data_IF_704784388078
#
_entry.id   IF_704784388078
#
_cell.length_a   1.000
_cell.length_b   1.000
_cell.length_c   1.000
_cell.angle_alpha   90.00
_cell.angle_beta   90.00
_cell.angle_gamma   90.00
#
_symmetry.space_group_name_H-M   'P 1'
#
loop_
_entity.id
_entity.type
_entity.pdbx_description
1 polymer ?
#
# COMPACT_ATOMS: atom_id res chain seq x y z
N UNK A 1 13.03 5.82 -21.06
CA UNK A 1 11.97 5.30 -20.56
C UNK A 1 12.42 3.80 -20.08
N UNK A 2 12.96 4.05 -19.29
CA UNK A 2 14.14 2.41 -18.37
C UNK A 2 13.21 2.74 -16.68
N UNK A 3 12.88 1.65 -16.42
CA UNK A 3 13.01 0.35 -15.92
C UNK A 3 12.74 1.21 -13.92
N UNK A 4 11.29 1.58 -13.86
CA UNK A 4 11.00 1.77 -12.32
C UNK A 4 10.43 0.24 -11.92
N UNK A 5 10.60 -0.76 -12.19
CA UNK A 5 9.87 -2.00 -12.31
C UNK A 5 10.64 -3.20 -10.97
N UNK A 6 11.52 -2.18 -10.24
CA UNK A 6 12.01 -2.65 -9.37
C UNK A 6 11.80 -2.73 -7.67
N UNK A 7 11.15 -1.83 -7.58
CA UNK A 7 10.72 -1.19 -6.17
C UNK A 7 9.09 -1.67 -5.48
N UNK A 8 8.42 -1.89 -6.43
CA UNK A 8 7.10 -2.24 -6.18
C UNK A 8 6.23 -3.39 -5.64
N UNK A 9 7.40 -4.09 -4.93
CA UNK A 9 7.11 -5.41 -4.21
C UNK A 9 7.24 -5.36 -2.47
N UNK A 10 6.32 -5.20 -1.80
CA UNK A 10 6.75 -5.17 -0.32
C UNK A 10 6.37 -6.32 0.42
N UNK A 11 6.48 -6.50 1.60
CA UNK A 11 6.46 -8.07 2.80
C UNK A 11 6.24 -6.97 4.13
N UNK A 12 5.24 -7.36 4.87
CA UNK A 12 4.89 -6.30 5.98
C UNK A 12 4.83 -7.46 7.46
N UNK A 13 5.66 -7.05 8.29
CA UNK A 13 5.51 -8.27 9.59
C UNK A 13 4.62 -7.13 10.42
N UNK A 14 3.81 -7.27 10.60
CA UNK A 14 2.87 -6.46 11.40
C UNK A 14 2.43 -6.99 13.00
N UNK A 15 3.29 -5.87 13.73
CA UNK A 15 3.06 -5.34 15.14
C UNK A 15 1.44 -5.63 15.69
N UNK A 16 0.90 -6.89 16.63
CA UNK A 16 0.04 -7.37 17.11
C UNK A 16 -0.44 -8.64 16.30
N UNK A 17 0.10 -9.14 15.01
CA UNK A 17 0.19 -9.72 14.39
C UNK A 17 1.34 -10.60 15.13
N UNK A 18 2.18 -10.06 15.17
CA UNK A 18 3.93 -10.48 15.17
C UNK A 18 4.32 -11.75 14.25
N UNK A 19 3.83 -11.41 12.89
CA UNK A 19 4.61 -12.33 12.16
C UNK A 19 3.95 -11.16 10.67
N UNK A 20 4.34 -11.71 9.17
CA UNK A 20 4.31 -11.61 8.13
C UNK A 20 2.89 -11.65 7.94
N UNK A 21 2.03 -10.37 7.60
CA UNK A 21 0.96 -10.58 6.72
C UNK A 21 0.80 -10.66 5.51
N UNK A 22 -0.74 -11.05 4.52
CA UNK A 22 -0.48 -10.85 2.82
C UNK A 22 -0.57 -9.72 3.07
N UNK A 23 -0.73 -8.61 3.29
CA UNK A 23 -1.12 -7.44 3.18
C UNK A 23 -1.64 -6.52 4.02
N UNK A 24 -0.88 -5.40 4.13
CA UNK A 24 -1.29 -4.23 5.03
C UNK A 24 -1.54 -2.96 4.18
N UNK A 25 -2.33 -1.91 4.57
CA UNK A 25 -3.31 -1.10 3.72
C UNK A 25 -2.09 0.42 4.23
N UNK A 26 -1.90 0.59 5.51
CA UNK A 26 -1.09 1.10 5.90
C UNK A 26 0.59 1.46 5.52
N UNK A 27 0.93 0.58 5.74
CA UNK A 27 1.84 -0.44 4.89
C UNK A 27 2.57 0.25 3.53
N UNK A 28 1.50 -0.34 3.12
CA UNK A 28 1.34 0.20 1.33
C UNK A 28 1.57 1.86 1.20
N UNK A 29 1.25 2.52 1.74
CA UNK A 29 0.24 4.00 1.93
C UNK A 29 1.94 4.36 1.93
N UNK A 30 2.57 4.44 3.42
CA UNK A 30 3.70 4.86 3.82
C UNK A 30 5.15 4.15 3.13
N UNK A 31 5.44 2.73 2.71
CA UNK A 31 5.80 2.83 1.43
C UNK A 31 5.74 3.52 0.07
N UNK A 32 4.70 3.93 -0.20
CA UNK A 32 4.56 4.77 -1.41
C UNK A 32 5.34 5.86 -1.40
N UNK A 33 5.10 6.51 -0.29
CA UNK A 33 5.15 8.00 0.19
C UNK A 33 6.83 7.75 0.69
N UNK A 34 7.07 7.14 1.24
CA UNK A 34 8.82 7.06 1.92
C UNK A 34 9.63 7.06 0.03
N UNK A 35 9.21 5.89 -0.80
CA UNK A 35 9.75 5.84 -2.32
C UNK A 35 9.99 6.96 -3.16
N UNK A 36 8.71 7.69 -2.71
CA UNK A 36 8.92 9.18 -3.63
C UNK A 36 9.45 9.87 -3.17
N UNK A 37 9.75 10.49 -1.60
CA UNK A 37 10.84 11.19 -0.73
C UNK A 37 12.01 10.41 -0.92
N UNK A 38 12.12 9.13 -1.35
CA UNK A 38 13.71 8.91 -1.58
C UNK A 38 13.85 8.66 -2.82
N UNK A 39 13.34 9.33 -3.77
CA UNK A 39 13.57 9.59 -5.20
C UNK A 39 13.64 8.51 -6.12
N UNK A 40 12.71 7.79 -5.44
CA UNK A 40 12.75 6.25 -6.16
C UNK A 40 11.66 6.15 -7.13
N UNK A 41 10.46 6.98 -7.10
CA UNK A 41 9.35 7.48 -7.31
C UNK A 41 9.44 8.52 -7.92
N UNK A 42 8.94 9.03 -9.32
CA UNK A 42 8.55 10.37 -9.49
C UNK A 42 6.94 10.79 -10.01
N UNK A 43 6.33 9.61 -9.09
CA UNK A 43 4.73 9.68 -9.80
C UNK A 43 4.03 9.26 -8.50
N UNK A 44 2.89 10.27 -8.22
CA UNK A 44 2.01 10.55 -7.29
C UNK A 44 0.74 9.19 -6.96
N UNK A 45 0.82 8.36 -8.36
CA UNK A 45 -0.09 7.40 -8.11
C UNK A 45 0.96 5.78 -8.52
N UNK A 46 0.73 5.43 -7.41
CA UNK A 46 1.71 3.92 -7.13
C UNK A 46 0.98 3.11 -7.29
N UNK A 47 1.45 1.78 -8.29
CA UNK A 47 1.00 0.75 -7.75
C UNK A 47 1.78 -0.25 -6.64
N UNK A 48 1.41 -0.99 -5.70
CA UNK A 48 2.42 -1.88 -5.16
C UNK A 48 1.73 -3.34 -5.00
N UNK A 49 2.78 -4.23 -5.19
CA UNK A 49 2.43 -5.75 -4.94
C UNK A 49 2.52 -5.91 -3.85
N UNK A 50 1.45 -6.72 -2.82
CA UNK A 50 1.70 -7.34 -1.58
C UNK A 50 1.37 -8.88 -1.80
N UNK A 51 1.62 -9.67 -1.07
CA UNK A 51 1.62 -10.71 -1.01
C UNK A 51 0.05 -11.27 -1.20
N UNK A 52 -0.93 -10.47 -0.71
CA UNK A 52 -2.42 -10.73 -0.85
C UNK A 52 -3.07 -10.14 -1.84
N UNK A 53 -2.12 -9.50 -2.92
CA UNK A 53 -2.65 -8.78 -4.15
C UNK A 53 -1.70 -7.79 -4.90
N UNK A 54 -2.78 -7.24 -5.51
CA UNK A 54 -2.45 -5.35 -6.07
C UNK A 54 -2.63 -4.51 -5.39
N UNK A 55 -2.50 -3.53 -4.81
CA UNK A 55 -2.99 -2.37 -4.28
C UNK A 55 -2.19 -1.37 -5.02
N UNK A 56 -2.85 -0.41 -5.39
CA UNK A 56 -2.99 1.17 -5.64
C UNK A 56 -2.85 2.07 -4.57
N UNK A 57 -1.86 3.19 -4.79
CA UNK A 57 -1.94 4.16 -3.71
C UNK A 57 -1.68 5.80 -4.36
N UNK A 58 -2.77 6.42 -4.31
CA UNK A 58 -2.77 8.00 -4.86
C UNK A 58 -2.60 8.72 -3.56
N UNK A 59 -1.97 9.57 -4.11
CA UNK A 59 -1.47 11.09 -3.41
C UNK A 59 -1.72 12.26 -3.96
N UNK A 60 -1.15 13.34 -3.16
CA UNK A 60 -1.18 14.82 -3.26
C UNK A 60 -0.07 15.15 -2.94
N UNK A 61 1.26 16.22 -2.72
CA UNK A 61 2.08 16.40 -2.19
C UNK A 61 2.11 17.87 -2.76
N UNK A 62 2.36 18.74 -1.86
CA UNK A 62 2.44 20.01 -2.20
C UNK A 62 3.15 20.78 -0.90
N UNK A 63 4.66 21.29 -0.95
CA UNK A 63 5.64 21.25 -0.15
C UNK A 63 6.13 20.13 0.61
N UNK A 64 6.21 20.13 1.74
CA UNK A 64 6.08 18.86 2.52
C UNK A 64 4.87 18.05 3.01
N UNK A 65 4.03 18.72 2.87
CA UNK A 65 2.77 17.92 3.52
C UNK A 65 1.85 17.36 2.04
N UNK A 66 1.33 16.07 2.60
CA UNK A 66 0.31 14.93 1.68
C UNK A 66 -0.86 15.15 2.35
N UNK A 67 -2.05 14.77 1.11
CA UNK A 67 -3.30 14.95 1.18
C UNK A 67 -3.89 14.03 0.13
N UNK A 68 -5.28 14.08 0.18
CA UNK A 68 -5.48 13.23 -1.04
C UNK A 68 -5.28 11.33 -0.68
N UNK A 69 -5.41 11.03 0.55
CA UNK A 69 -4.59 9.70 0.14
C UNK A 69 -5.44 8.77 0.04
N UNK A 70 -5.22 7.91 -0.82
CA UNK A 70 -6.41 7.19 -1.32
C UNK A 70 -5.59 5.54 -1.85
N UNK A 71 -6.30 4.52 -1.09
CA UNK A 71 -5.70 3.15 -1.36
C UNK A 71 -6.97 2.37 -2.23
N UNK A 72 -6.25 1.90 -3.04
CA UNK A 72 -7.81 0.97 -4.05
C UNK A 72 -6.99 -0.35 -4.08
N UNK A 73 -7.67 -0.68 -3.96
CA UNK A 73 -7.55 -2.56 -3.63
C UNK A 73 -8.93 -3.19 -3.92
N UNK A 74 -8.65 -4.70 -4.67
CA UNK A 74 -10.02 -5.31 -4.87
C UNK A 74 -10.37 -5.99 -3.61
N UNK A 75 -11.71 -5.93 -3.35
CA UNK A 75 -12.77 -6.45 -2.30
C UNK A 75 -13.68 -7.70 -2.72
N UNK A 76 -13.34 -8.35 -1.92
CA UNK A 76 -14.47 -9.89 -2.20
C UNK A 76 -14.90 -10.41 -0.94
N UNK A 77 -16.41 -10.65 -1.71
CA UNK A 77 -17.09 -11.33 -0.47
C UNK A 77 -17.11 -12.74 -0.37
N UNK A 78 -16.73 -13.22 1.11
CA UNK A 78 -16.63 -14.41 1.41
C UNK A 78 -17.46 -15.25 1.91
N UNK A 79 -17.89 -14.83 3.04
CA UNK A 79 -19.23 -15.36 4.13
C UNK A 79 -19.72 -14.43 4.69
N UNK A 80 -21.45 -14.82 5.27
CA UNK A 80 -21.95 -13.99 6.27
C UNK A 80 -22.33 -14.54 7.57
N UNK A 81 -22.71 -14.21 8.40
CA UNK A 81 -22.97 -15.26 9.50
C UNK A 81 -23.62 -13.73 10.75
N UNK A 82 -23.94 -15.04 11.75
CA UNK A 82 -24.37 -14.26 12.96
C UNK A 82 -23.34 -14.69 13.87
N UNK A 83 -23.37 -13.68 15.11
CA UNK A 83 -22.48 -14.30 16.48
C UNK A 83 -23.25 -14.01 17.54
N UNK A 84 -23.68 -14.35 18.48
CA UNK A 84 -24.04 -14.28 19.92
C UNK A 84 -23.23 -13.26 20.57
N UNK A 85 -23.52 -12.06 21.08
CA UNK A 85 -22.60 -11.17 22.14
C UNK A 85 -22.51 -11.44 23.60
#
# INVERSE_FOLDING_TARGET
MYSYQKWNFIRTYERGVEDETLSCGTGAIASAIAAYESGLLNIDRVNVNVLGGKLEVLFSKVGSKYSNIHLIGPTKFVFKGEVDV
#
